data_IF_974934006387
#
_entry.id   IF_974934006387
#
_cell.length_a   1.000
_cell.length_b   1.000
_cell.length_c   1.000
_cell.angle_alpha   90.00
_cell.angle_beta   90.00
_cell.angle_gamma   90.00
#
_symmetry.space_group_name_H-M   'P 1'
#
loop_
_entity.id
_entity.type
_entity.pdbx_description
1 polymer ?
#
# COMPACT_ATOMS: atom_id res chain seq x y z
N UNK A 1 9.69 -18.43 15.12
CA UNK A 1 10.36 -17.64 16.44
C UNK A 1 11.64 -17.96 16.39
N UNK A 2 12.70 -16.59 16.31
CA UNK A 2 13.70 -16.28 16.42
C UNK A 2 14.93 -17.64 17.51
N UNK A 3 15.62 -17.75 16.95
CA UNK A 3 16.04 -19.02 17.60
C UNK A 3 16.06 -20.04 16.94
N UNK A 4 14.81 -20.68 17.16
CA UNK A 4 14.81 -21.89 16.58
C UNK A 4 15.51 -23.21 15.33
N UNK A 5 16.36 -23.98 15.90
CA UNK A 5 17.33 -24.73 14.67
C UNK A 5 15.67 -25.75 13.55
N UNK A 6 16.01 -25.29 12.72
CA UNK A 6 15.33 -25.61 12.03
C UNK A 6 15.69 -26.93 11.10
N UNK A 7 15.07 -27.66 10.74
CA UNK A 7 15.48 -28.83 9.67
C UNK A 7 15.56 -28.73 8.49
N UNK A 8 16.05 -29.30 7.44
CA UNK A 8 15.72 -29.11 5.58
C UNK A 8 14.41 -29.82 5.33
N UNK A 9 13.70 -28.77 4.87
CA UNK A 9 12.09 -28.99 4.86
C UNK A 9 11.07 -28.22 5.40
N UNK A 10 11.47 -27.36 6.28
CA UNK A 10 10.82 -26.74 7.21
C UNK A 10 9.84 -25.33 6.66
N UNK A 11 8.55 -26.08 7.15
CA UNK A 11 8.12 -24.27 6.20
C UNK A 11 8.33 -23.33 7.50
N UNK A 12 8.78 -22.31 7.43
CA UNK A 12 9.19 -21.13 7.21
C UNK A 12 8.13 -19.87 7.82
N UNK A 13 7.38 -19.55 6.33
CA UNK A 13 6.26 -18.95 6.21
C UNK A 13 5.14 -19.78 5.43
N UNK A 14 4.53 -18.79 5.09
CA UNK A 14 3.33 -18.88 4.41
C UNK A 14 2.46 -17.82 4.57
N UNK A 15 2.29 -17.35 2.62
CA UNK A 15 0.80 -16.06 2.67
C UNK A 15 0.44 -16.58 1.65
N UNK A 16 -0.34 -15.80 1.86
CA UNK A 16 -1.76 -15.92 0.07
C UNK A 16 -0.97 -14.98 -1.08
N UNK A 17 -0.81 -15.58 -2.10
CA UNK A 17 -0.06 -15.49 -3.17
C UNK A 17 -1.02 -14.12 -3.77
N UNK A 18 -2.12 -14.13 -4.06
CA UNK A 18 -3.60 -13.61 -4.61
C UNK A 18 -3.66 -12.15 -4.33
N UNK A 19 -3.10 -12.00 -2.43
CA UNK A 19 -3.66 -10.55 -1.80
C UNK A 19 -2.32 -9.99 -0.68
N UNK A 20 -2.49 -8.75 -0.84
CA UNK A 20 -1.45 -8.46 0.08
C UNK A 20 -1.95 -8.16 1.43
N UNK A 21 -2.00 -8.74 2.58
CA UNK A 21 -2.89 -8.02 3.77
C UNK A 21 -2.05 -7.06 4.54
N UNK A 22 -2.93 -6.29 4.62
CA UNK A 22 -2.48 -5.07 5.85
C UNK A 22 -2.92 -6.04 7.00
N UNK A 23 -1.89 -5.46 8.00
CA UNK A 23 -1.95 -6.07 9.53
C UNK A 23 -2.02 -5.44 10.67
N UNK A 24 -2.57 -5.74 11.36
CA UNK A 24 -2.95 -4.65 12.64
C UNK A 24 -1.05 -5.26 13.26
N UNK A 25 -0.38 -3.96 13.86
CA UNK A 25 0.92 -4.26 14.74
C UNK A 25 0.78 -4.11 15.83
N UNK A 26 -0.17 -3.11 16.88
CA UNK A 26 -0.86 -3.25 18.06
C UNK A 26 -2.23 -3.66 18.29
N UNK A 27 -2.14 -4.29 19.49
CA UNK A 27 -3.51 -5.03 20.03
C UNK A 27 -4.71 -2.95 19.77
N UNK A 28 -6.04 -3.30 19.68
CA UNK A 28 -6.90 -2.44 20.09
C UNK A 28 -8.13 -2.64 19.08
N UNK A 29 -9.00 -1.67 18.89
CA UNK A 29 -10.44 -1.35 18.54
C UNK A 29 -9.77 -0.69 17.22
N UNK A 30 -10.22 -1.05 15.82
CA UNK A 30 -10.27 -1.09 14.71
C UNK A 30 -11.31 0.30 14.52
N UNK A 31 -10.93 1.40 13.99
CA UNK A 31 -11.73 2.64 13.67
C UNK A 31 -11.62 2.93 12.38
N UNK A 32 -12.89 2.72 11.87
CA UNK A 32 -13.05 3.44 10.21
C UNK A 32 -13.05 4.76 10.15
N UNK A 33 -12.33 5.35 9.43
CA UNK A 33 -12.65 6.81 8.83
C UNK A 33 -12.46 6.75 7.48
N UNK A 34 -13.40 7.97 7.10
CA UNK A 34 -13.97 7.62 5.64
C UNK A 34 -14.34 6.80 5.12
N UNK A 35 -14.80 5.63 5.47
CA UNK A 35 -15.05 3.86 4.65
C UNK A 35 -16.62 4.10 5.49
N UNK A 36 -17.53 4.70 4.20
CA UNK A 36 -18.77 4.88 3.93
C UNK A 36 -19.45 4.00 3.41
N UNK A 37 -20.78 3.34 3.58
CA UNK A 37 -21.12 2.30 2.42
C UNK A 37 -22.14 3.21 1.21
N UNK A 38 -21.65 3.12 0.51
CA UNK A 38 -22.19 3.39 -1.23
C UNK A 38 -21.66 4.50 -1.46
N UNK A 39 -20.52 5.46 -0.41
CA UNK A 39 -19.82 6.12 -0.89
C UNK A 39 -17.85 5.94 -1.41
N UNK A 40 -17.70 5.46 -0.44
CA UNK A 40 -16.05 5.01 -0.88
C UNK A 40 -16.15 3.42 -0.30
N UNK A 41 -17.24 3.29 0.36
CA UNK A 41 -17.28 0.93 -0.02
C UNK A 41 -18.53 0.87 -0.66
N UNK A 42 -18.16 -0.45 -1.24
CA UNK A 42 -19.32 -1.04 -1.73
C UNK A 42 -19.54 -2.12 -1.16
N UNK A 43 -20.88 -3.36 -0.87
CA UNK A 43 -20.61 -4.30 -0.58
C UNK A 43 -21.02 -5.36 -2.02
N UNK A 44 -20.17 -6.35 -2.14
CA UNK A 44 -19.96 -7.21 -3.18
C UNK A 44 -20.59 -8.70 -2.44
N UNK A 45 -21.25 -9.51 -2.96
CA UNK A 45 -21.41 -10.40 -2.18
C UNK A 45 -21.13 -11.76 -3.63
N UNK A 46 -19.53 -12.35 -3.04
CA UNK A 46 -19.43 -13.95 -3.59
C UNK A 46 -20.30 -14.72 -3.78
N UNK A 47 -20.65 -14.79 -5.60
CA UNK A 47 -21.73 -15.85 -5.82
C UNK A 47 -21.68 -16.67 -5.73
N UNK A 48 -20.16 -17.72 -5.56
CA UNK A 48 -19.88 -18.73 -5.16
C UNK A 48 -19.90 -19.27 -3.32
N UNK A 49 -19.43 -18.20 -2.78
CA UNK A 49 -19.59 -18.62 -1.68
C UNK A 49 -20.62 -18.02 -0.67
N UNK A 50 -21.84 -17.02 -1.03
CA UNK A 50 -22.56 -16.21 -0.44
C UNK A 50 -21.84 -15.06 0.24
N UNK A 51 -20.77 -15.28 0.54
CA UNK A 51 -20.26 -14.93 1.93
C UNK A 51 -20.11 -12.74 1.41
N UNK A 52 -20.80 -11.97 1.83
CA UNK A 52 -20.34 -10.49 1.56
C UNK A 52 -19.11 -9.76 1.97
N UNK A 53 -18.63 -9.38 1.08
CA UNK A 53 -17.56 -8.57 1.43
C UNK A 53 -17.52 -7.20 1.05
N UNK A 54 -16.67 -6.35 2.32
CA UNK A 54 -17.11 -4.93 2.34
C UNK A 54 -15.53 -4.52 1.31
N UNK A 55 -16.16 -3.76 -0.32
CA UNK A 55 -14.54 -3.54 -0.70
C UNK A 55 -14.29 -1.67 -1.10
N UNK A 56 -13.17 -1.43 -0.85
CA UNK A 56 -13.14 0.16 -1.20
C UNK A 56 -13.39 0.90 -2.90
N UNK A 57 -14.70 1.30 -2.70
CA UNK A 57 -14.31 1.84 -3.96
C UNK A 57 -13.43 3.19 -4.24
N UNK A 58 -13.61 3.80 -5.83
CA UNK A 58 -13.04 4.79 -5.84
C UNK A 58 -13.64 6.00 -5.60
N UNK A 59 -13.71 6.39 -4.64
CA UNK A 59 -14.37 7.65 -3.41
C UNK A 59 -13.59 9.05 -4.31
N UNK A 60 -12.98 8.98 -5.42
CA UNK A 60 -12.62 10.51 -5.87
C UNK A 60 -13.69 10.88 -7.10
N UNK A 61 -14.20 9.91 -7.13
CA UNK A 61 -15.52 9.97 -8.52
C UNK A 61 -16.76 10.34 -7.72
N UNK A 62 -16.94 10.44 -6.71
CA UNK A 62 -17.86 10.70 -5.73
C UNK A 62 -18.06 12.17 -5.72
N UNK A 63 -19.29 13.16 -5.61
CA UNK A 63 -19.26 14.02 -4.84
C UNK A 63 -18.77 14.66 -3.63
N UNK A 64 -17.36 15.61 -3.62
CA UNK A 64 -16.13 15.61 -2.18
C UNK A 64 -15.96 14.48 -2.10
N UNK A 65 -15.96 13.79 -2.73
CA UNK A 65 -14.53 12.48 -2.33
C UNK A 65 -13.39 12.66 -2.24
N UNK A 66 -13.09 14.25 -3.10
CA UNK A 66 -11.02 14.78 -2.84
C UNK A 66 -11.28 14.79 -1.48
N UNK A 67 -11.73 14.95 -0.77
CA UNK A 67 -12.18 15.56 1.05
C UNK A 67 -12.15 13.87 1.55
N UNK A 68 -12.34 12.90 0.86
CA UNK A 68 -12.68 11.78 2.05
C UNK A 68 -10.83 11.33 2.06
N UNK A 69 -10.73 10.64 3.34
CA UNK A 69 -9.55 9.71 3.40
C UNK A 69 -10.00 8.40 4.20
N UNK A 70 -10.27 7.13 3.24
CA UNK A 70 -10.32 6.18 3.75
C UNK A 70 -9.56 5.10 4.61
N UNK A 71 -9.49 5.09 5.76
CA UNK A 71 -8.37 4.86 6.53
C UNK A 71 -8.80 3.98 7.62
N UNK A 72 -7.78 2.86 8.17
CA UNK A 72 -8.09 1.55 9.43
C UNK A 72 -7.61 2.50 10.17
N UNK A 73 -7.47 3.32 11.47
CA UNK A 73 -6.84 3.54 12.49
C UNK A 73 -7.38 2.74 13.91
N UNK A 74 -5.84 2.09 14.36
CA UNK A 74 -6.03 0.94 15.54
C UNK A 74 -5.75 1.95 16.72
N UNK A 75 -7.43 1.90 17.44
CA UNK A 75 -7.41 2.94 18.60
C UNK A 75 -7.44 2.16 20.12
N UNK A 76 -6.77 3.00 20.67
CA UNK A 76 -6.97 2.33 22.45
C UNK A 76 -7.95 2.52 22.95
N UNK A 77 -8.75 1.75 22.85
CA UNK A 77 -10.50 1.67 23.91
C UNK A 77 -10.19 2.45 25.19
N UNK A 78 -9.75 2.54 25.72
CA UNK A 78 -9.58 3.13 27.52
C UNK A 78 -9.39 4.71 26.95
N UNK A 79 -8.33 5.26 26.22
CA UNK A 79 -8.44 6.40 26.19
C UNK A 79 -8.40 7.26 24.64
N UNK A 80 -8.83 6.27 23.67
CA UNK A 80 -9.48 6.69 22.53
C UNK A 80 -9.00 7.59 21.59
N UNK A 81 -7.64 7.31 22.03
CA UNK A 81 -6.24 8.11 21.13
C UNK A 81 -6.04 6.79 20.26
N UNK A 82 -5.38 7.02 18.90
CA UNK A 82 -4.65 6.14 18.49
C UNK A 82 -3.28 5.52 18.95
N UNK A 83 -3.68 3.79 18.82
CA UNK A 83 -2.43 3.17 19.25
C UNK A 83 -1.11 3.65 18.62
N UNK A 84 -0.07 3.67 19.10
CA UNK A 84 1.34 4.40 18.74
C UNK A 84 2.33 3.26 17.93
N UNK A 85 2.63 3.21 17.11
CA UNK A 85 4.12 2.01 16.36
C UNK A 85 5.12 2.10 16.92
N UNK A 86 6.23 1.41 16.98
CA UNK A 86 7.53 1.42 17.19
C UNK A 86 8.00 2.32 16.87
N UNK A 87 8.07 3.18 16.11
CA UNK A 87 8.59 4.52 15.60
C UNK A 87 7.71 5.87 16.13
N UNK A 88 7.02 5.33 17.33
CA UNK A 88 6.02 6.90 17.62
C UNK A 88 4.99 7.27 16.45
N UNK A 89 5.07 6.77 15.43
CA UNK A 89 3.64 7.50 15.11
C UNK A 89 2.53 6.65 14.86
N UNK A 90 0.89 7.49 14.84
CA UNK A 90 0.05 6.81 15.24
C UNK A 90 -0.42 4.99 13.98
N UNK A 91 -0.52 4.29 14.23
CA UNK A 91 -1.20 3.14 13.73
C UNK A 91 -1.97 3.52 12.62
N UNK A 92 -2.09 4.33 11.50
CA UNK A 92 -3.02 4.35 10.52
C UNK A 92 -2.37 3.99 8.96
N UNK A 93 -3.71 3.09 8.84
CA UNK A 93 -3.89 1.98 7.45
C UNK A 93 -4.78 2.77 6.54
N UNK A 94 -3.77 3.59 5.70
CA UNK A 94 -4.24 4.28 4.14
C UNK A 94 -5.11 3.04 3.56
N UNK A 95 -6.31 2.95 2.99
CA UNK A 95 -7.12 2.50 2.13
C UNK A 95 -6.68 2.54 0.81
N UNK A 96 -6.62 1.69 0.28
CA UNK A 96 -6.08 1.39 -1.52
C UNK A 96 -7.74 1.37 -1.69
N UNK A 97 -8.20 1.54 -3.48
CA UNK A 97 -9.08 1.31 -4.19
C UNK A 97 -9.56 -0.16 -4.26
N UNK A 98 -10.29 -0.72 -4.46
CA UNK A 98 -10.42 -2.23 -4.75
C UNK A 98 -9.81 -2.88 -3.62
N UNK A 99 -9.37 -2.77 -1.99
CA UNK A 99 -9.01 -3.26 -1.12
C UNK A 99 -10.46 -4.15 -0.26
N UNK A 100 -10.07 -5.01 0.14
CA UNK A 100 -11.60 -5.95 1.13
C UNK A 100 -11.28 -5.71 2.37
N UNK A 101 -12.12 -5.23 2.80
CA UNK A 101 -11.81 -4.85 4.38
C UNK A 101 -12.19 -6.06 5.40
N UNK A 102 -11.28 -6.73 6.22
CA UNK A 102 -11.63 -7.81 6.63
C UNK A 102 -11.76 -8.11 8.40
N UNK A 103 -12.25 -6.56 9.21
CA UNK A 103 -12.74 -6.46 9.75
C UNK A 103 -14.14 -5.45 9.91
N UNK A 104 -14.49 -4.97 11.11
CA UNK A 104 -15.92 -4.14 10.74
C UNK A 104 -15.52 -3.29 11.80
N UNK A 105 -15.90 -1.60 11.60
CA UNK A 105 -15.86 -0.44 12.69
C UNK A 105 -16.35 -1.07 14.19
N UNK A 106 -15.51 -0.69 14.97
CA UNK A 106 -15.22 -0.89 16.28
C UNK A 106 -15.07 -2.55 16.77
N UNK A 107 -14.37 -3.46 15.56
CA UNK A 107 -13.69 -4.72 15.79
C UNK A 107 -12.46 -4.66 17.06
N UNK A 108 -12.48 -5.73 17.95
CA UNK A 108 -11.02 -5.97 18.44
C UNK A 108 -10.17 -6.26 17.92
N UNK A 109 -9.36 -6.00 17.95
CA UNK A 109 -7.78 -6.64 16.93
C UNK A 109 -6.39 -6.80 18.14
N UNK A 110 -5.54 -7.89 17.41
CA UNK A 110 -4.73 -8.04 18.04
C UNK A 110 -3.61 -7.89 16.78
N UNK A 111 -1.92 -7.97 17.28
CA UNK A 111 -0.76 -8.14 16.69
C UNK A 111 -1.20 -9.67 15.39
N UNK A 112 -1.08 -9.22 14.34
CA UNK A 112 -1.01 -9.97 13.30
C UNK A 112 -2.54 -10.70 12.89
N UNK A 113 -3.37 -9.30 12.95
CA UNK A 113 -4.92 -9.96 12.62
C UNK A 113 -4.89 -8.91 11.57
N UNK A 114 -5.51 -9.26 10.22
CA UNK A 114 -5.71 -8.74 8.86
C UNK A 114 -7.06 -7.33 9.14
N UNK A 115 -6.42 -6.61 8.74
CA UNK A 115 -7.61 -5.50 8.58
C UNK A 115 -7.97 -5.24 7.03
N UNK A 116 -7.08 -5.69 6.59
CA UNK A 116 -7.65 -5.61 4.90
C UNK A 116 -7.38 -6.27 4.17
N UNK A 117 -7.42 -6.81 2.59
CA UNK A 117 -6.40 -7.60 2.25
C UNK A 117 -6.15 -6.78 0.37
N UNK A 118 -5.59 -6.30 -0.22
CA UNK A 118 -5.20 -5.66 -1.38
C UNK A 118 -5.29 -6.61 -2.75
N UNK A 119 -6.21 -7.11 -3.54
CA UNK A 119 -5.95 -8.51 -4.73
C UNK A 119 -4.84 -7.55 -5.92
N UNK A 120 -3.86 -8.39 -5.66
CA UNK A 120 -2.65 -8.26 -6.50
C UNK A 120 -3.29 -9.04 -8.03
N UNK A 121 -3.56 -7.69 -8.87
CA UNK A 121 -3.84 -8.03 -10.07
C UNK A 121 -2.92 -9.56 -10.76
N UNK A 122 -1.77 -9.00 -10.44
CA UNK A 122 -0.88 -10.35 -10.68
C UNK A 122 -1.09 -12.04 -11.11
N UNK A 123 -2.13 -12.21 -10.46
CA UNK A 123 -2.45 -13.61 -10.12
C UNK A 123 -3.47 -14.08 -12.10
N UNK A 124 -3.90 -12.86 -12.46
CA UNK A 124 -4.41 -13.11 -14.23
C UNK A 124 -2.88 -12.74 -15.17
N UNK A 125 -2.44 -13.60 -15.29
CA UNK A 125 -1.16 -13.98 -15.96
C UNK A 125 -0.43 -12.87 -16.86
N UNK A 126 0.53 -12.32 -16.17
CA UNK A 126 1.49 -11.26 -15.80
C UNK A 126 1.66 -11.38 -17.96
N UNK A 127 0.79 -10.66 -18.60
CA UNK A 127 0.96 -10.41 -19.96
C UNK A 127 1.89 -11.27 -20.85
N UNK A 128 2.12 -12.14 -20.67
CA UNK A 128 3.03 -13.35 -21.06
C UNK A 128 2.07 -13.84 -22.68
N UNK A 129 1.16 -13.78 -22.26
CA UNK A 129 0.08 -14.08 -23.89
C UNK A 129 0.00 -12.65 -24.69
N UNK A 130 0.14 -12.01 -24.52
CA UNK A 130 -0.33 -10.26 -25.04
C UNK A 130 1.33 -9.65 -25.89
N UNK A 131 1.96 -10.27 -25.37
CA UNK A 131 3.34 -10.00 -26.02
C UNK A 131 3.92 -8.67 -26.83
N UNK A 132 3.25 -8.55 -27.84
CA UNK A 132 3.71 -7.48 -28.58
C UNK A 132 3.63 -5.89 -28.28
N UNK A 133 2.98 -5.61 -27.39
CA UNK A 133 2.36 -4.27 -26.62
C UNK A 133 3.60 -4.10 -25.98
N UNK A 134 3.53 -4.84 -25.03
CA UNK A 134 4.59 -4.77 -23.94
C UNK A 134 5.96 -4.58 -24.47
N UNK A 135 6.31 -5.70 -25.55
CA UNK A 135 7.78 -5.37 -26.08
C UNK A 135 7.67 -3.83 -26.61
N UNK A 136 6.97 -3.50 -27.63
CA UNK A 136 6.91 -2.36 -28.44
C UNK A 136 7.38 -1.03 -27.57
N UNK A 137 6.62 -1.33 -26.40
CA UNK A 137 6.21 -0.15 -25.18
C UNK A 137 8.08 0.07 -24.62
N UNK A 138 8.41 -1.22 -24.39
CA UNK A 138 10.08 -1.31 -23.71
C UNK A 138 11.30 -0.73 -24.82
N UNK A 139 11.05 -0.66 -26.48
CA UNK A 139 11.91 -0.31 -27.19
C UNK A 139 11.45 0.66 -27.81
N UNK A 140 9.96 1.30 -27.16
CA UNK A 140 10.00 2.71 -27.62
C UNK A 140 10.08 3.44 -26.43
N UNK A 141 10.40 3.40 -25.27
CA UNK A 141 11.16 3.55 -23.89
C UNK A 141 9.70 4.58 -23.22
N UNK A 142 8.38 4.13 -23.42
CA UNK A 142 7.18 4.82 -23.25
C UNK A 142 7.33 4.84 -21.44
N UNK A 143 6.40 5.49 -20.87
CA UNK A 143 5.80 5.14 -19.35
C UNK A 143 4.97 4.90 -19.22
N UNK A 144 4.48 3.55 -18.87
CA UNK A 144 2.91 3.39 -18.86
C UNK A 144 2.21 4.52 -17.59
N UNK A 145 0.95 3.81 -17.83
CA UNK A 145 0.14 4.47 -17.30
C UNK A 145 -0.17 4.82 -16.15
N UNK A 146 -0.16 3.18 -15.31
CA UNK A 146 0.52 2.41 -14.19
C UNK A 146 2.41 2.07 -14.29
N UNK A 147 3.20 3.33 -13.85
CA UNK A 147 3.83 3.16 -14.01
C UNK A 147 4.44 2.72 -12.13
N UNK A 148 5.49 1.81 -12.26
CA UNK A 148 5.85 1.91 -10.81
C UNK A 148 7.16 3.21 -10.24
N UNK A 149 7.21 3.79 -9.20
CA UNK A 149 7.64 4.73 -8.78
C UNK A 149 8.73 3.70 -7.98
N UNK A 150 9.84 4.40 -7.91
CA UNK A 150 11.08 3.75 -7.58
C UNK A 150 11.98 5.24 -6.85
N UNK A 151 12.41 4.52 -5.72
CA UNK A 151 12.92 5.42 -4.81
C UNK A 151 14.64 5.96 -5.48
N UNK A 152 15.00 7.12 -6.07
CA UNK A 152 15.78 7.80 -6.38
C UNK A 152 17.20 7.45 -5.64
N UNK A 153 17.01 8.18 -4.29
CA UNK A 153 17.90 8.24 -3.26
C UNK A 153 17.35 6.99 -1.81
N UNK A 154 18.55 6.86 -1.61
CA UNK A 154 18.33 6.42 0.23
C UNK A 154 17.60 7.33 1.07
N UNK A 155 17.08 6.93 1.81
CA UNK A 155 16.53 8.19 2.63
C UNK A 155 15.13 8.02 4.17
N UNK A 156 14.77 8.60 4.96
CA UNK A 156 13.36 8.34 5.46
C UNK A 156 12.40 8.98 4.92
N UNK A 157 11.41 8.22 4.64
CA UNK A 157 10.25 8.82 3.86
C UNK A 157 9.24 9.86 4.98
N UNK A 158 9.22 10.47 4.29
CA UNK A 158 8.01 11.85 5.11
C UNK A 158 6.89 12.05 4.01
N UNK A 159 5.62 11.92 4.58
CA UNK A 159 4.63 12.23 4.08
C UNK A 159 4.05 13.63 3.97
N UNK A 160 4.15 14.55 2.54
CA UNK A 160 3.75 15.83 2.65
C UNK A 160 2.51 16.27 2.94
N UNK A 161 2.40 17.19 2.32
CA UNK A 161 0.74 17.83 2.24
C UNK A 161 0.18 17.15 0.88
N UNK A 162 -0.85 16.62 0.53
CA UNK A 162 -1.66 16.23 -0.24
C UNK A 162 -2.11 17.36 -1.44
N UNK A 163 -2.08 17.12 -2.83
CA UNK A 163 -2.13 17.74 -4.15
C UNK A 163 -3.10 17.62 -5.06
N UNK A 164 -4.33 17.85 -4.51
CA UNK A 164 -5.34 17.63 -5.64
C UNK A 164 -5.63 15.94 -5.27
N UNK A 165 -5.80 15.54 -6.02
CA UNK A 165 -5.74 13.54 -6.32
C UNK A 165 -4.11 12.84 -5.84
N UNK A 166 -3.20 13.60 -5.82
CA UNK A 166 -2.23 12.92 -5.44
C UNK A 166 -1.78 13.14 -4.15
N UNK A 167 -1.04 12.21 -3.29
CA UNK A 167 -0.24 12.55 -2.17
C UNK A 167 1.75 12.66 -2.39
N UNK A 168 1.89 13.81 -2.01
CA UNK A 168 3.22 13.85 -1.62
C UNK A 168 3.98 12.82 -0.64
N UNK A 169 4.82 12.23 -1.36
CA UNK A 169 6.17 11.53 -0.34
C UNK A 169 7.30 12.28 -1.32
N UNK A 170 8.50 12.42 0.44
CA UNK A 170 9.32 12.69 0.21
C UNK A 170 10.32 12.34 0.83
N UNK A 171 11.79 11.81 0.10
CA UNK A 171 12.32 11.12 1.02
C UNK A 171 13.63 11.74 1.06
N UNK A 172 13.88 12.02 2.49
CA UNK A 172 15.18 12.77 3.21
C UNK A 172 16.17 11.78 3.34
N UNK A 173 17.11 12.43 2.57
CA UNK A 173 18.54 11.74 2.99
C UNK A 173 18.96 11.78 4.01
N UNK A 174 19.58 10.68 4.20
CA UNK A 174 20.66 10.69 5.79
C UNK A 174 22.07 11.24 5.88
N UNK A 175 22.60 11.55 4.85
CA UNK A 175 23.31 12.94 4.47
C UNK A 175 23.25 14.26 4.70
N UNK A 176 24.13 14.44 5.48
CA UNK A 176 23.55 15.90 5.97
C UNK A 176 24.09 17.15 4.81
N UNK A 177 23.32 17.87 4.44
CA UNK A 177 23.16 18.12 2.94
C UNK A 177 22.76 17.58 1.91
N UNK A 178 22.24 16.78 1.60
CA UNK A 178 21.61 16.15 0.82
C UNK A 178 20.51 16.82 0.40
N UNK A 179 20.05 16.99 -1.04
CA UNK A 179 18.62 17.17 -1.17
C UNK A 179 17.43 15.98 -1.65
N UNK A 180 16.19 16.90 -0.48
CA UNK A 180 15.30 15.40 -0.41
C UNK A 180 14.36 15.69 -2.26
N UNK A 181 14.10 14.64 -2.20
CA UNK A 181 13.31 14.16 -3.63
C UNK A 181 12.09 14.33 -3.79
N UNK A 182 10.99 14.41 -3.58
CA UNK A 182 9.51 14.61 -3.92
C UNK A 182 8.81 13.55 -5.02
N UNK A 183 8.00 13.07 -4.19
CA UNK A 183 7.56 11.95 -5.60
C UNK A 183 5.69 11.95 -5.45
N UNK A 184 5.29 11.93 -6.65
CA UNK A 184 3.52 12.58 -6.52
C UNK A 184 2.66 11.06 -7.07
N UNK A 185 2.37 10.37 -5.93
CA UNK A 185 1.55 9.07 -6.23
C UNK A 185 0.02 9.42 -6.15
N UNK A 186 -1.21 8.91 -6.81
CA UNK A 186 -2.26 8.79 -6.94
C UNK A 186 -3.05 8.58 -5.86
N UNK A 187 -3.91 9.08 -5.09
CA UNK A 187 -4.54 8.68 -3.97
C UNK A 187 -5.18 7.44 -4.55
N UNK A 188 -5.66 6.42 -3.80
CA UNK A 188 -6.35 5.27 -3.50
C UNK A 188 -5.54 4.31 -4.15
N UNK A 189 -4.27 4.62 -4.63
CA UNK A 189 -2.97 3.82 -4.81
C UNK A 189 -2.59 3.28 -3.31
N UNK A 190 -2.03 1.54 -3.44
CA UNK A 190 -1.43 1.24 -2.35
C UNK A 190 0.20 1.99 -1.99
N UNK A 191 0.42 2.22 -1.38
CA UNK A 191 1.84 2.73 -0.77
C UNK A 191 2.53 1.47 0.35
N UNK A 192 3.26 0.78 0.15
CA UNK A 192 3.73 -0.49 1.40
C UNK A 192 4.79 0.19 2.02
N UNK A 193 5.15 1.67 2.07
CA UNK A 193 5.74 2.59 3.22
C UNK A 193 5.11 3.37 4.22
N UNK A 194 5.61 3.40 5.49
CA UNK A 194 4.81 4.29 6.20
C UNK A 194 5.65 5.64 6.39
N UNK A 195 5.52 6.39 7.08
CA UNK A 195 6.20 7.68 7.76
C UNK A 195 7.45 7.03 8.67
N UNK A 196 8.55 7.48 8.19
CA UNK A 196 9.41 7.64 9.09
C UNK A 196 10.33 6.27 8.79
N UNK A 197 9.70 5.07 7.58
CA UNK A 197 10.31 4.10 7.00
C UNK A 197 12.11 4.60 6.34
N UNK A 198 12.71 3.48 6.71
CA UNK A 198 14.16 4.10 5.77
C UNK A 198 13.92 2.94 4.44
N UNK A 199 13.67 4.09 3.44
CA UNK A 199 13.66 3.40 1.84
C UNK A 199 15.48 3.21 1.47
N UNK A 200 15.80 2.34 0.83
CA UNK A 200 17.09 2.25 -0.13
C UNK A 200 16.72 2.59 -1.80
N UNK A 201 17.63 3.18 -2.18
CA UNK A 201 17.56 3.67 -3.58
C UNK A 201 17.42 2.31 -4.40
N UNK A 202 16.52 2.25 -5.24
CA UNK A 202 15.87 1.40 -6.24
C UNK A 202 14.74 0.28 -5.43
N UNK A 203 13.97 1.13 -4.05
CA UNK A 203 13.25 0.57 -3.85
C UNK A 203 11.58 0.77 -4.20
N UNK A 204 10.64 -0.13 -4.24
CA UNK A 204 9.34 1.29 -4.88
C UNK A 204 8.81 1.45 -3.70
N UNK A 205 8.51 2.68 -4.12
CA UNK A 205 7.30 3.51 -3.58
C UNK A 205 5.62 3.42 -3.95
N UNK A 206 5.88 2.87 -5.04
CA UNK A 206 4.31 2.48 -5.45
C UNK A 206 5.18 1.49 -6.32
N UNK A 207 3.55 0.17 -6.12
CA UNK A 207 3.57 -0.94 -6.75
C UNK A 207 3.15 -0.15 -8.57
N UNK A 208 3.79 -1.24 -9.59
CA UNK A 208 3.43 -0.84 -11.14
C UNK A 208 4.46 -1.77 -11.91
N UNK A 209 4.48 -1.16 -13.53
CA UNK A 209 5.29 -1.33 -14.54
C UNK A 209 6.52 -0.44 -14.40
N UNK A 210 7.67 -1.00 -13.78
CA UNK A 210 8.62 0.06 -13.84
C UNK A 210 9.18 0.46 -15.43
N UNK A 211 9.00 2.08 -15.01
CA UNK A 211 9.90 2.70 -16.68
C UNK A 211 11.47 2.39 -16.76
N UNK A 212 11.27 1.87 -18.15
CA UNK A 212 12.80 1.40 -18.05
C UNK A 212 13.74 2.39 -18.20
N UNK A 213 13.71 3.48 -18.65
CA UNK A 213 14.67 4.76 -18.23
C UNK A 213 14.42 5.25 -16.71
N UNK A 214 13.75 4.59 -15.89
CA UNK A 214 13.74 4.61 -14.33
C UNK A 214 14.70 3.72 -13.88
N UNK A 215 14.48 2.62 -14.00
CA UNK A 215 15.24 1.76 -13.86
C UNK A 215 16.97 1.86 -14.17
N UNK A 216 16.60 2.64 -15.40
CA UNK A 216 18.29 2.46 -15.85
C UNK A 216 19.29 3.91 -15.21
N UNK A 217 18.61 4.59 -15.40
CA UNK A 217 18.71 5.77 -14.16
C UNK A 217 19.27 5.36 -12.81
N UNK A 218 18.34 4.94 -11.88
CA UNK A 218 18.48 4.79 -10.34
C UNK A 218 19.51 3.69 -10.46
N UNK A 219 19.10 2.19 -11.05
CA UNK A 219 20.03 1.27 -11.11
C UNK A 219 21.46 1.19 -11.83
N UNK A 220 21.11 1.62 -12.94
CA UNK A 220 22.21 1.69 -13.73
C UNK A 220 22.10 0.20 -14.99
N UNK A 221 23.16 0.63 -15.88
CA UNK A 221 23.97 -0.83 -16.40
C UNK A 221 24.77 -2.05 -15.50
N UNK A 222 24.11 -2.56 -15.23
CA UNK A 222 25.17 -3.94 -14.78
C UNK A 222 25.57 -4.80 -16.09
#
# INVERSE_FOLDING_TARGET
REGVRISRGDKLAEWDPYTLPIIAEKPGVAKFVDLVAGFSVREETDDATGISQKIVTDWRAAPRGNDLKPEIIVMDPETGEPMRLDNGNPEVHAMSVDAILSVEDGQAVRPGDVLARIPREGAKTKDITGGLPRVAELFEARRPKDHAIIAEISGHVRFGKDFKNKRRITIVPVEEGGEPIEYMVPKGKHIPVQEGDFIQKGEYIMDGNPAPHDILAILGIE
#
